data_IF_526223394126
#
_entry.id   IF_526223394126
#
_cell.length_a   1.000
_cell.length_b   1.000
_cell.length_c   1.000
_cell.angle_alpha   90.00
_cell.angle_beta   90.00
_cell.angle_gamma   90.00
#
_symmetry.space_group_name_H-M   'P 1'
#
loop_
_entity.id
_entity.type
_entity.pdbx_description
1 polymer ?
#
# COMPACT_ATOMS: atom_id res chain seq x y z
N UNK A 1 -56.28 21.02 11.39
CA UNK A 1 -54.72 20.99 11.98
C UNK A 1 -54.96 19.45 12.89
N UNK A 2 -53.71 18.64 12.04
CA UNK A 2 -53.79 17.26 12.88
C UNK A 2 -52.23 16.79 12.39
N UNK A 3 -51.20 17.26 12.88
CA UNK A 3 -49.93 16.82 12.43
C UNK A 3 -50.63 15.43 13.30
N UNK A 4 -50.16 14.15 12.67
CA UNK A 4 -49.81 13.09 12.90
C UNK A 4 -48.32 12.19 12.69
N UNK A 5 -47.78 12.82 13.85
CA UNK A 5 -46.22 12.21 14.26
C UNK A 5 -46.08 10.69 13.88
N UNK A 6 -45.80 10.51 13.07
CA UNK A 6 -45.20 9.29 12.80
C UNK A 6 -44.44 8.54 13.44
N UNK A 7 -44.97 6.97 13.77
CA UNK A 7 -43.90 6.41 14.77
C UNK A 7 -43.02 5.96 14.55
N UNK A 8 -41.49 6.60 15.05
CA UNK A 8 -40.70 6.01 15.02
C UNK A 8 -39.91 4.49 14.50
N UNK A 9 -39.62 4.34 13.84
CA UNK A 9 -39.09 3.16 13.61
C UNK A 9 -38.11 2.40 14.22
N UNK A 10 -38.03 1.57 15.49
CA UNK A 10 -37.22 1.00 16.24
C UNK A 10 -35.80 0.82 15.26
N UNK A 11 -34.94 1.68 15.57
CA UNK A 11 -33.54 1.46 14.69
C UNK A 11 -32.80 0.33 15.45
N UNK A 12 -32.57 -0.71 15.13
CA UNK A 12 -31.94 -1.56 16.12
C UNK A 12 -30.80 -1.23 16.29
N UNK A 13 -30.77 -1.75 17.77
CA UNK A 13 -29.36 -1.44 18.94
C UNK A 13 -28.11 -1.92 17.71
N UNK A 14 -27.21 -1.28 17.72
CA UNK A 14 -26.25 -1.57 17.57
C UNK A 14 -25.18 -2.39 17.60
N UNK A 15 -24.90 -3.80 17.81
CA UNK A 15 -24.00 -4.29 18.26
C UNK A 15 -22.55 -4.29 17.51
N UNK A 16 -21.96 -4.09 18.46
CA UNK A 16 -20.64 -3.32 18.05
C UNK A 16 -19.53 -5.13 17.19
N UNK A 17 -18.89 -5.52 16.45
CA UNK A 17 -18.80 -6.67 16.27
C UNK A 17 -17.29 -6.94 16.82
N UNK A 18 -16.82 -6.32 17.44
CA UNK A 18 -15.51 -6.23 18.44
C UNK A 18 -15.88 -5.63 19.76
N UNK A 19 -14.73 -6.60 20.78
CA UNK A 19 -15.37 -5.36 21.69
C UNK A 19 -14.47 -4.02 22.61
N UNK A 20 -14.54 -3.77 23.14
CA UNK A 20 -13.79 -2.44 23.87
C UNK A 20 -12.34 -2.67 23.54
N UNK A 21 -11.63 -3.79 23.76
CA UNK A 21 -10.33 -3.41 23.58
C UNK A 21 -9.77 -3.96 21.67
N UNK A 22 -10.74 -4.70 21.11
CA UNK A 22 -10.60 -4.86 19.70
C UNK A 22 -10.88 -3.32 18.99
N UNK A 23 -11.88 -2.37 19.01
CA UNK A 23 -12.40 -1.20 18.83
C UNK A 23 -11.17 -0.06 19.12
N UNK A 24 -10.67 -0.27 20.24
CA UNK A 24 -9.59 0.18 20.93
C UNK A 24 -8.16 0.12 19.95
N UNK A 25 -7.74 -0.82 19.67
CA UNK A 25 -6.93 -1.33 18.38
C UNK A 25 -7.19 -1.27 17.28
N UNK A 26 -8.58 -1.33 16.89
CA UNK A 26 -8.54 -0.09 15.22
C UNK A 26 -8.51 1.04 15.41
N UNK A 27 -8.94 1.83 16.70
CA UNK A 27 -8.63 3.29 16.16
C UNK A 27 -7.53 3.85 16.53
N UNK A 28 -6.69 2.92 17.70
CA UNK A 28 -4.90 3.12 17.15
C UNK A 28 -4.73 3.12 16.19
N UNK A 29 -4.70 1.96 15.37
CA UNK A 29 -4.33 1.83 14.20
C UNK A 29 -4.58 2.78 13.12
N UNK A 30 -6.33 3.60 13.32
CA UNK A 30 -6.55 4.16 12.13
C UNK A 30 -5.72 5.47 12.37
N UNK A 31 -5.77 5.92 13.47
CA UNK A 31 -4.51 7.18 14.42
C UNK A 31 -3.65 6.96 13.54
N UNK A 32 -2.82 6.00 13.54
CA UNK A 32 -1.77 5.91 13.41
C UNK A 32 -1.51 5.42 11.72
N UNK A 33 -2.41 5.11 11.22
CA UNK A 33 -2.33 5.39 9.60
C UNK A 33 -1.89 6.74 8.80
N UNK A 34 -1.26 6.38 8.25
CA UNK A 34 -0.75 7.40 7.06
C UNK A 34 -1.16 7.14 5.75
N UNK A 35 -2.13 7.72 5.46
CA UNK A 35 -2.35 7.88 3.83
C UNK A 35 -0.98 7.50 2.81
N UNK A 36 -1.02 7.01 1.90
CA UNK A 36 -0.16 6.24 0.64
C UNK A 36 0.22 8.07 0.36
N UNK A 37 1.74 8.13 0.20
CA UNK A 37 2.62 9.28 -0.24
C UNK A 37 2.60 8.55 -1.78
N UNK A 38 2.24 9.09 -2.34
CA UNK A 38 2.74 8.60 -4.21
C UNK A 38 4.07 9.55 -4.46
N UNK A 39 4.35 10.49 -3.95
CA UNK A 39 5.31 11.24 -4.41
C UNK A 39 6.36 10.62 -3.12
N UNK A 40 6.55 10.20 -1.90
CA UNK A 40 7.42 9.66 -1.71
C UNK A 40 7.62 8.39 -2.28
N UNK A 41 7.12 7.67 -3.06
CA UNK A 41 6.89 6.62 -3.45
C UNK A 41 7.69 6.86 -5.19
N UNK A 42 7.21 7.82 -5.89
CA UNK A 42 8.24 8.44 -6.98
C UNK A 42 9.54 8.71 -6.14
N UNK A 43 9.72 9.31 -5.25
CA UNK A 43 11.04 9.63 -4.72
C UNK A 43 11.93 8.71 -4.42
N UNK A 44 11.65 7.70 -3.84
CA UNK A 44 12.07 5.86 -3.43
C UNK A 44 12.26 5.60 -4.77
N UNK A 45 11.44 5.50 -6.18
CA UNK A 45 11.94 4.89 -7.31
C UNK A 45 12.53 6.01 -7.91
N UNK A 46 12.75 6.84 -8.09
CA UNK A 46 14.17 7.68 -8.55
C UNK A 46 15.53 7.38 -7.57
N UNK A 47 15.40 7.65 -6.63
CA UNK A 47 16.92 7.50 -6.05
C UNK A 47 16.89 5.74 -6.07
N UNK A 48 16.29 4.70 -6.54
CA UNK A 48 16.44 3.36 -7.05
C UNK A 48 17.15 3.03 -8.35
N UNK A 49 16.26 3.99 -9.75
CA UNK A 49 16.25 3.68 -10.78
C UNK A 49 17.00 4.98 -11.71
N UNK A 50 17.40 5.80 -10.98
CA UNK A 50 17.64 7.17 -11.53
C UNK A 50 19.18 7.04 -11.60
N UNK A 51 20.19 7.92 -12.56
CA UNK A 51 20.94 7.70 -13.42
C UNK A 51 22.39 7.32 -12.04
N UNK A 52 22.08 8.07 -10.91
CA UNK A 52 22.90 7.99 -10.26
C UNK A 52 22.71 6.49 -8.70
N UNK A 53 23.36 5.70 -8.61
CA UNK A 53 23.42 4.61 -7.84
C UNK A 53 22.95 5.48 -5.95
N UNK A 54 22.42 4.38 -5.59
CA UNK A 54 22.27 5.20 -3.90
C UNK A 54 23.57 4.36 -3.19
N UNK A 55 24.12 5.30 -2.38
CA UNK A 55 25.02 5.08 -1.18
C UNK A 55 24.90 3.83 -0.54
N UNK A 56 26.08 3.17 -0.32
CA UNK A 56 26.34 1.94 0.57
C UNK A 56 25.19 2.44 1.91
N UNK A 57 25.54 3.80 2.62
CA UNK A 57 24.65 4.15 3.43
C UNK A 57 23.53 4.27 3.52
N UNK A 58 22.43 4.73 2.49
CA UNK A 58 21.04 4.87 1.86
C UNK A 58 20.73 3.00 1.64
N UNK A 59 21.22 2.30 0.83
CA UNK A 59 20.61 1.60 0.27
C UNK A 59 20.20 0.34 0.86
N UNK A 60 20.36 0.16 2.33
CA UNK A 60 19.54 -0.81 3.15
C UNK A 60 18.33 0.08 3.36
N UNK A 61 17.61 1.34 3.45
CA UNK A 61 17.57 1.89 3.79
C UNK A 61 15.94 2.36 2.71
N UNK A 62 16.30 2.14 1.66
CA UNK A 62 15.81 2.23 0.80
C UNK A 62 14.80 0.85 0.19
N UNK A 63 15.93 -0.39 0.25
CA UNK A 63 14.95 -1.95 0.41
C UNK A 63 13.89 -1.50 0.76
N UNK A 64 14.39 -0.81 2.14
CA UNK A 64 13.34 -1.52 3.34
C UNK A 64 11.80 -0.20 3.16
N UNK A 65 12.14 0.92 2.56
CA UNK A 65 11.00 1.38 2.32
C UNK A 65 10.54 1.13 0.78
N UNK A 66 11.16 0.70 -0.08
CA UNK A 66 10.68 -0.23 -1.35
C UNK A 66 9.70 -1.24 -1.31
N UNK A 67 10.20 -2.00 0.07
CA UNK A 67 9.31 -2.99 0.92
C UNK A 67 7.68 -2.61 1.25
N UNK A 68 8.03 -1.87 2.08
CA UNK A 68 6.67 -0.98 2.65
C UNK A 68 6.18 -0.43 1.65
N UNK A 69 6.64 -0.01 0.76
CA UNK A 69 5.58 0.52 -0.48
C UNK A 69 4.43 -0.39 -1.06
N UNK A 70 5.72 -1.52 -1.42
CA UNK A 70 5.20 -2.55 -2.41
C UNK A 70 4.23 -3.61 -1.67
N UNK A 71 4.22 -3.51 0.01
CA UNK A 71 3.43 -3.96 0.91
C UNK A 71 1.92 -3.38 0.58
N UNK A 72 2.18 -2.07 0.64
CA UNK A 72 0.50 -1.31 0.73
C UNK A 72 0.05 -1.03 -0.55
N UNK A 73 1.05 -0.75 -1.59
CA UNK A 73 0.13 -0.94 -2.76
C UNK A 73 -0.43 -2.53 -2.93
N UNK A 74 -0.26 -3.72 -2.61
CA UNK A 74 -0.30 -4.96 -2.33
C UNK A 74 -1.60 -4.95 -1.83
N UNK A 75 -1.48 -4.61 -0.80
CA UNK A 75 -2.62 -4.46 -0.19
C UNK A 75 -3.67 -3.99 -1.00
N UNK A 76 -3.86 -2.81 -1.32
CA UNK A 76 -4.69 -2.27 -2.20
C UNK A 76 -5.20 -2.88 -2.99
N UNK A 77 -4.44 -3.50 -3.65
CA UNK A 77 -4.96 -4.22 -4.91
C UNK A 77 -5.80 -5.57 -4.86
N UNK A 78 -5.57 -5.88 -3.53
CA UNK A 78 -6.61 -6.78 -3.27
C UNK A 78 -7.68 -6.59 -2.02
N UNK A 79 -7.81 -5.11 -1.95
CA UNK A 79 -9.06 -4.87 -0.38
C UNK A 79 -10.42 -4.31 -0.86
N UNK A 80 -10.36 -4.75 -1.76
CA UNK A 80 -12.01 -4.30 -2.47
C UNK A 80 -12.37 -5.42 -3.37
N UNK A 81 -13.10 -6.39 -2.88
CA UNK A 81 -13.34 -7.65 -3.71
C UNK A 81 -14.95 -7.37 -4.56
N UNK A 82 -15.55 -6.13 -4.79
CA UNK A 82 -16.22 -5.32 -5.56
C UNK A 82 -15.48 -5.67 -6.55
N UNK A 83 -14.26 -5.10 -6.82
CA UNK A 83 -13.12 -4.50 -7.91
C UNK A 83 -12.15 -5.75 -7.77
N UNK A 84 -12.31 -6.81 -8.56
CA UNK A 84 -11.45 -8.13 -8.56
C UNK A 84 -9.87 -7.51 -9.16
N UNK A 85 -8.65 -7.58 -8.42
CA UNK A 85 -7.43 -7.18 -9.39
C UNK A 85 -7.38 -8.02 -11.11
N UNK A 86 -7.02 -6.99 -11.91
CA UNK A 86 -6.74 -7.66 -13.07
C UNK A 86 -5.49 -8.74 -13.38
N UNK A 87 -5.44 -9.65 -14.25
CA UNK A 87 -4.52 -10.58 -14.46
C UNK A 87 -2.69 -9.39 -14.11
N UNK A 88 -2.84 -8.88 -14.73
CA UNK A 88 -1.74 -8.00 -14.45
C UNK A 88 -1.37 -7.46 -12.88
N UNK A 89 -2.27 -6.80 -12.71
CA UNK A 89 -2.51 -6.74 -11.15
C UNK A 89 -1.89 -7.78 -10.10
N UNK A 90 -2.55 -8.96 -10.14
CA UNK A 90 -2.12 -10.38 -9.17
C UNK A 90 -0.75 -10.83 -9.80
N UNK A 91 -0.62 -10.78 -11.19
CA UNK A 91 1.37 -10.91 -11.01
C UNK A 91 1.77 -10.18 -10.74
N UNK A 92 1.65 -9.13 -10.90
CA UNK A 92 2.84 -7.96 -9.83
C UNK A 92 2.55 -8.27 -8.13
N UNK A 93 1.26 -8.12 -8.03
CA UNK A 93 1.44 -8.70 -6.38
C UNK A 93 2.22 -9.75 -6.12
N UNK A 94 1.83 -10.93 -6.96
CA UNK A 94 2.76 -11.92 -6.92
C UNK A 94 4.15 -12.16 -6.94
N UNK A 95 4.46 -11.33 -7.97
CA UNK A 95 6.29 -10.91 -7.92
C UNK A 95 6.62 -9.97 -7.09
N UNK A 96 6.05 -9.25 -5.90
CA UNK A 96 6.18 -8.24 -5.75
C UNK A 96 5.94 -8.96 -4.29
N UNK A 97 5.20 -10.21 -3.41
CA UNK A 97 5.65 -10.81 -2.40
C UNK A 97 6.80 -11.57 -2.49
N UNK A 98 7.08 -12.16 -3.45
CA UNK A 98 8.51 -12.79 -3.51
C UNK A 98 9.15 -12.33 -3.61
N UNK A 99 9.73 -10.96 -4.15
CA UNK A 99 10.73 -10.07 -4.09
C UNK A 99 10.80 -9.21 -2.82
N UNK A 100 9.55 -9.00 -2.02
CA UNK A 100 9.53 -8.55 -0.68
C UNK A 100 10.31 -9.47 0.58
N UNK A 101 10.55 -11.01 0.22
CA UNK A 101 11.01 -11.48 0.95
C UNK A 101 12.05 -12.08 0.77
N UNK A 102 13.13 -11.95 -0.68
CA UNK A 102 14.27 -11.99 -0.77
C UNK A 102 15.18 -10.88 0.41
N UNK A 103 15.75 -12.26 1.45
CA UNK A 103 17.09 -11.21 2.06
C UNK A 103 17.94 -10.24 1.35
N UNK A 104 17.86 -8.50 2.02
CA UNK A 104 18.73 -7.76 1.36
C UNK A 104 20.69 -8.36 1.83
N UNK A 105 20.84 -8.68 0.61
CA UNK A 105 22.22 -9.01 0.49
C UNK A 105 23.24 -8.09 1.17
N UNK A 106 24.14 -8.18 1.56
CA UNK A 106 25.40 -7.60 2.51
C UNK A 106 25.98 -6.87 1.55
N UNK A 107 26.22 -7.67 0.25
CA UNK A 107 26.96 -6.85 -1.22
C UNK A 107 26.52 -5.76 -1.37
N UNK A 108 27.22 -4.67 -1.30
CA UNK A 108 26.32 -3.39 -2.13
C UNK A 108 25.72 -3.39 -3.51
N UNK A 109 26.71 -3.80 -4.68
CA UNK A 109 25.91 -4.07 -5.48
C UNK A 109 24.97 -4.76 -5.58
N UNK A 110 24.68 -6.20 -5.16
CA UNK A 110 23.89 -6.87 -5.31
C UNK A 110 22.46 -5.94 -4.34
N UNK A 111 22.60 -5.27 -3.24
CA UNK A 111 21.58 -4.49 -2.66
C UNK A 111 20.80 -3.42 -3.70
N UNK A 112 21.79 -2.55 -4.29
CA UNK A 112 21.44 -1.76 -5.28
C UNK A 112 20.60 -2.62 -6.66
N UNK A 113 21.09 -4.03 -6.90
CA UNK A 113 20.62 -5.25 -7.48
C UNK A 113 19.10 -4.71 -7.11
N UNK A 114 19.00 -4.93 -5.97
CA UNK A 114 17.45 -5.75 -5.20
C UNK A 114 16.66 -4.71 -5.19
N UNK A 115 16.90 -3.30 -4.69
CA UNK A 115 16.44 -2.22 -4.66
C UNK A 115 15.55 -1.92 -6.31
N UNK A 116 16.86 -1.90 -7.33
CA UNK A 116 16.27 -1.82 -8.59
C UNK A 116 15.27 -2.87 -9.18
N UNK A 117 15.35 -3.86 -8.85
CA UNK A 117 13.85 -5.01 -8.73
C UNK A 117 13.17 -4.94 -8.19
N UNK A 118 12.86 -3.99 -7.23
CA UNK A 118 11.92 -3.67 -6.24
C UNK A 118 11.42 -2.59 -7.19
N UNK A 119 12.19 -1.59 -6.95
CA UNK A 119 11.65 -0.37 -7.87
C UNK A 119 10.76 -0.52 -8.91
N UNK A 120 11.56 -1.27 -10.00
CA UNK A 120 10.71 -1.76 -11.44
C UNK A 120 9.13 -2.26 -11.02
N UNK A 121 8.78 -3.07 -9.81
CA UNK A 121 8.20 -3.57 -9.41
C UNK A 121 6.85 -2.94 -9.24
N UNK A 122 7.33 -2.10 -7.77
CA UNK A 122 6.97 -0.74 -7.86
C UNK A 122 6.21 0.62 -8.64
N UNK A 123 7.34 0.81 -9.81
CA UNK A 123 6.56 1.06 -11.21
C UNK A 123 5.87 0.70 -11.52
N UNK A 124 5.44 -0.17 -11.91
CA UNK A 124 4.60 -1.17 -12.43
C UNK A 124 3.14 -1.40 -12.17
N UNK A 125 3.56 -1.39 -10.57
CA UNK A 125 2.01 -1.97 -10.19
C UNK A 125 0.99 -0.71 -9.91
N UNK A 126 2.41 0.65 -9.50
CA UNK A 126 1.52 1.69 -9.32
C UNK A 126 0.65 2.44 -10.76
N UNK A 127 1.48 2.24 -11.95
CA UNK A 127 0.98 2.77 -13.12
C UNK A 127 -0.28 1.65 -13.36
N UNK A 128 0.01 0.29 -13.18
CA UNK A 128 -1.75 -0.38 -13.06
C UNK A 128 -2.83 0.22 -12.23
N UNK A 129 -2.37 0.54 -10.95
CA UNK A 129 -3.37 0.92 -10.15
C UNK A 129 -3.51 2.16 -10.19
N UNK A 130 -2.81 3.26 -11.20
CA UNK A 130 -3.47 4.70 -11.51
C UNK A 130 -4.45 3.87 -12.65
N UNK A 131 -4.23 3.37 -13.39
CA UNK A 131 -4.79 2.44 -14.70
C UNK A 131 -6.58 2.71 -13.94
N UNK A 132 -6.43 1.72 -13.64
CA UNK A 132 -7.65 1.16 -13.15
C UNK A 132 -8.37 2.13 -11.91
N UNK A 133 -8.20 3.41 -11.50
CA UNK A 133 -8.25 4.63 -10.30
C UNK A 133 -8.52 4.00 -8.92
N UNK A 134 -7.33 3.26 -8.84
CA UNK A 134 -7.43 2.79 -6.83
C UNK A 134 -6.63 3.87 -6.61
N UNK A 135 -5.56 4.57 -7.02
CA UNK A 135 -4.38 5.42 -6.84
C UNK A 135 -4.82 7.18 -7.87
N UNK A 136 -4.86 8.03 -7.22
CA UNK A 136 -4.51 8.98 -7.86
C UNK A 136 -2.79 9.76 -8.14
N UNK A 137 -2.59 9.72 -9.52
CA UNK A 137 -1.00 10.33 -10.11
C UNK A 137 -0.67 11.54 -9.45
N UNK A 138 0.64 11.88 -9.43
CA UNK A 138 1.26 13.34 -9.32
C UNK A 138 1.13 13.73 -10.23
N UNK A 139 -0.09 15.26 -10.18
CA UNK A 139 -0.13 15.97 -11.04
C UNK A 139 1.10 16.86 -11.56
#
# INVERSE_FOLDING_TARGET
MSTAVAPKRPTAEWAPPLDADGLRLVLERFRAWKPLDVGDIFDDLDAAIGSQSPSVATTAALVDRLRSHLKQLSDITVADDSFPPTAEMARLVARARALRNECTPTAHQQAVGLARRLAFVTADLVEELIKARYIKGTE
#
